data_IF_066290347331
#
_entry.id   IF_066290347331
#
_cell.length_a   1.000
_cell.length_b   1.000
_cell.length_c   1.000
_cell.angle_alpha   90.00
_cell.angle_beta   90.00
_cell.angle_gamma   90.00
#
_symmetry.space_group_name_H-M   'P 1'
#
loop_
_entity.id
_entity.type
_entity.pdbx_description
1 polymer ?
#
# COMPACT_ATOMS: atom_id res chain seq x y z
N UNK A 1 -24.22 -8.76 14.37
CA UNK A 1 -23.14 -8.59 13.26
C UNK A 1 -22.07 -8.05 12.96
N UNK A 2 -20.99 -8.44 12.27
CA UNK A 2 -19.83 -7.38 11.98
C UNK A 2 -19.27 -7.57 10.64
N UNK A 3 -18.51 -7.02 10.10
CA UNK A 3 -18.09 -6.26 8.87
C UNK A 3 -16.82 -5.79 9.08
N UNK A 4 -16.14 -6.12 8.06
CA UNK A 4 -14.85 -5.59 7.79
C UNK A 4 -14.67 -5.00 6.58
N UNK A 5 -13.62 -4.28 6.14
CA UNK A 5 -13.07 -3.39 5.22
C UNK A 5 -12.55 -1.73 5.60
N UNK A 6 -12.08 -1.39 4.26
CA UNK A 6 -11.41 -0.30 4.56
C UNK A 6 -12.16 0.92 5.65
N UNK A 7 -11.00 1.73 6.05
CA UNK A 7 -11.30 2.92 6.64
C UNK A 7 -11.91 4.26 5.72
N UNK A 8 -12.93 4.72 5.89
CA UNK A 8 -14.04 5.68 5.20
C UNK A 8 -14.95 4.86 4.80
N UNK A 9 -14.73 3.34 4.34
CA UNK A 9 -15.57 2.69 3.66
C UNK A 9 -16.38 2.29 4.17
N UNK A 10 -16.52 1.48 5.18
CA UNK A 10 -17.63 0.47 5.98
C UNK A 10 -17.51 1.55 7.27
N UNK A 11 -16.47 2.33 7.78
CA UNK A 11 -16.53 2.98 9.32
C UNK A 11 -18.19 3.82 9.28
N UNK A 12 -18.19 4.41 8.27
CA UNK A 12 -18.99 5.39 8.28
C UNK A 12 -20.45 4.88 8.16
N UNK A 13 -20.37 3.93 7.09
CA UNK A 13 -22.03 3.18 6.97
C UNK A 13 -22.30 1.97 8.37
N UNK A 14 -21.02 1.94 9.27
CA UNK A 14 -21.31 1.25 10.46
C UNK A 14 -21.89 2.21 11.50
N UNK A 15 -21.45 3.25 11.66
CA UNK A 15 -21.49 4.21 12.66
C UNK A 15 -23.07 5.05 12.25
N UNK A 16 -23.47 4.98 11.16
CA UNK A 16 -24.60 5.83 10.30
C UNK A 16 -26.05 4.77 11.29
N UNK A 17 -25.43 3.22 11.31
CA UNK A 17 -26.54 2.38 11.87
C UNK A 17 -26.17 2.25 13.25
N UNK A 18 -25.12 2.73 14.17
CA UNK A 18 -25.39 3.13 15.49
C UNK A 18 -23.81 1.77 15.53
N UNK A 19 -23.23 1.24 14.79
CA UNK A 19 -21.99 -0.01 15.40
C UNK A 19 -20.91 0.98 15.95
N UNK A 20 -19.74 0.75 16.10
CA UNK A 20 -18.72 1.07 16.40
C UNK A 20 -17.42 0.30 16.19
N UNK A 21 -16.70 0.63 15.83
CA UNK A 21 -15.24 0.28 15.53
C UNK A 21 -15.10 -0.32 16.58
N UNK A 22 -14.61 -1.58 16.56
CA UNK A 22 -13.99 -2.94 17.26
C UNK A 22 -12.65 -2.78 17.08
N UNK A 23 -12.20 -2.81 16.11
CA UNK A 23 -10.38 -3.09 16.13
C UNK A 23 -10.05 -2.28 14.66
N UNK A 24 -8.93 -1.71 14.67
CA UNK A 24 -7.93 -1.26 13.42
C UNK A 24 -6.85 -2.01 13.07
N UNK A 25 -6.38 -1.66 12.07
CA UNK A 25 -4.74 -2.05 11.44
C UNK A 25 -3.51 -1.33 12.12
N UNK A 26 -4.19 0.10 12.69
CA UNK A 26 -3.00 0.54 14.06
C UNK A 26 -2.94 -0.31 15.42
N UNK A 27 -3.99 -1.52 15.76
CA UNK A 27 -3.63 -2.69 16.26
C UNK A 27 -2.94 -4.05 16.35
N UNK A 28 -2.95 -3.83 14.54
CA UNK A 28 -2.15 -4.91 14.02
C UNK A 28 -1.66 -4.87 13.20
N UNK A 29 -0.10 -3.79 13.20
CA UNK A 29 0.59 -3.14 11.99
C UNK A 29 0.94 -4.31 11.15
N UNK A 30 1.53 -4.09 9.84
CA UNK A 30 2.05 -4.95 9.01
C UNK A 30 1.04 -6.08 8.42
N UNK A 31 -0.35 -6.62 8.57
CA UNK A 31 -1.32 -7.59 8.25
C UNK A 31 -1.63 -7.12 6.82
N UNK A 32 -1.44 -6.20 6.54
CA UNK A 32 -2.02 -6.12 4.83
C UNK A 32 -0.75 -4.63 3.96
N UNK A 33 -0.98 -4.72 2.78
CA UNK A 33 0.10 -3.92 1.94
C UNK A 33 -0.52 -3.93 0.62
N UNK A 34 -0.57 -2.31 0.17
CA UNK A 34 -0.82 -2.25 -0.68
C UNK A 34 0.02 -2.03 -1.73
N UNK A 35 0.22 -2.78 -3.16
CA UNK A 35 1.43 -3.04 -4.14
C UNK A 35 1.11 -2.21 -5.34
N UNK A 36 1.69 -1.35 -6.07
CA UNK A 36 1.71 -0.88 -7.53
C UNK A 36 1.89 -2.64 -8.05
N UNK A 37 0.87 -3.01 -9.04
CA UNK A 37 0.89 -3.91 -9.89
C UNK A 37 1.04 -3.57 -11.36
N UNK A 38 1.89 -4.08 -12.47
CA UNK A 38 1.69 -3.47 -13.84
C UNK A 38 2.00 -5.10 -14.60
N UNK A 39 1.26 -4.90 -15.38
CA UNK A 39 1.70 -5.80 -16.55
C UNK A 39 2.80 -6.03 -16.57
N UNK A 40 3.32 -7.24 -16.76
CA UNK A 40 4.89 -7.78 -17.34
C UNK A 40 5.79 -7.62 -18.60
N UNK A 41 4.64 -7.48 -19.21
CA UNK A 41 4.67 -7.39 -21.13
C UNK A 41 5.01 -5.92 -20.88
N UNK A 42 4.37 -4.76 -20.58
CA UNK A 42 3.51 -3.59 -20.89
C UNK A 42 5.30 -3.09 -19.57
N UNK A 43 5.96 -3.77 -18.71
CA UNK A 43 7.20 -3.61 -17.41
C UNK A 43 8.37 -3.69 -18.69
N UNK A 44 7.98 -4.83 -18.85
CA UNK A 44 9.39 -4.88 -20.01
C UNK A 44 9.64 -4.14 -21.31
N UNK A 45 8.71 -3.75 -21.61
CA UNK A 45 8.76 -3.07 -23.17
C UNK A 45 8.65 -1.31 -22.50
N UNK A 46 8.86 -1.03 -21.40
CA UNK A 46 8.68 0.07 -20.99
C UNK A 46 9.12 0.73 -19.63
N UNK A 47 10.29 0.11 -19.37
CA UNK A 47 10.94 0.56 -18.19
C UNK A 47 10.90 1.43 -17.93
N UNK A 48 11.58 2.67 -18.28
CA UNK A 48 11.41 3.89 -18.04
C UNK A 48 10.52 4.79 -17.65
N UNK A 49 9.31 4.20 -18.39
CA UNK A 49 7.34 4.56 -17.85
C UNK A 49 7.37 4.23 -16.67
N UNK A 50 7.92 2.84 -16.06
CA UNK A 50 7.58 2.43 -14.60
C UNK A 50 8.15 2.91 -13.82
N UNK A 51 9.50 3.02 -13.97
CA UNK A 51 10.71 4.25 -13.16
C UNK A 51 10.05 5.45 -12.94
N UNK A 52 9.29 6.18 -14.06
CA UNK A 52 8.88 7.74 -14.21
C UNK A 52 7.40 7.52 -13.15
N UNK A 53 6.58 6.35 -13.32
CA UNK A 53 5.57 6.36 -12.80
C UNK A 53 5.77 6.08 -10.88
N UNK A 54 6.38 5.28 -10.75
CA UNK A 54 7.41 5.14 -9.34
C UNK A 54 7.87 6.06 -8.74
N UNK A 55 8.69 6.99 -9.29
CA UNK A 55 9.31 8.48 -9.05
C UNK A 55 8.13 9.08 -8.81
N UNK A 56 7.05 9.43 -9.44
CA UNK A 56 6.07 10.16 -9.34
C UNK A 56 5.51 10.07 -7.71
N UNK A 57 4.99 8.58 -7.74
CA UNK A 57 3.93 8.22 -6.66
C UNK A 57 5.15 8.81 -5.20
N UNK A 58 6.12 8.50 -5.69
CA UNK A 58 6.82 8.69 -4.60
C UNK A 58 7.21 9.68 -3.85
N UNK A 59 7.45 10.92 -4.86
CA UNK A 59 7.25 12.44 -4.86
C UNK A 59 6.58 12.87 -4.39
N UNK A 60 4.83 12.40 -4.62
CA UNK A 60 3.52 12.62 -4.78
C UNK A 60 3.37 12.70 -2.73
N UNK A 61 3.89 11.22 -2.70
CA UNK A 61 3.51 10.67 -1.10
C UNK A 61 4.49 11.34 -0.37
N UNK A 62 6.12 12.09 -0.78
CA UNK A 62 6.68 13.05 -0.01
C UNK A 62 5.87 14.39 0.55
N UNK A 63 5.04 15.02 -0.80
CA UNK A 63 4.74 15.65 -0.73
C UNK A 63 3.42 16.08 0.18
N UNK A 64 2.71 14.97 0.68
CA UNK A 64 1.58 14.79 1.68
C UNK A 64 2.13 14.59 2.79
N UNK A 65 3.15 14.21 2.95
CA UNK A 65 3.86 13.83 4.69
C UNK A 65 4.28 15.66 4.71
N UNK A 66 5.05 16.41 4.14
CA UNK A 66 5.45 17.71 4.02
C UNK A 66 4.68 18.60 4.32
N UNK A 67 2.98 18.67 3.74
CA UNK A 67 1.78 19.50 3.18
C UNK A 67 0.64 18.63 3.63
N UNK A 68 0.84 18.34 4.93
CA UNK A 68 -0.90 17.13 5.04
C UNK A 68 -2.11 17.89 4.44
N UNK A 69 -2.11 19.58 4.97
CA UNK A 69 -3.58 20.11 4.46
C UNK A 69 -3.58 20.27 3.20
N UNK A 70 -2.62 20.31 2.46
CA UNK A 70 -2.36 20.34 0.92
C UNK A 70 -3.35 19.08 0.56
N UNK A 71 -2.71 17.94 0.60
CA UNK A 71 -2.75 16.96 0.32
C UNK A 71 -4.55 16.70 0.92
N UNK A 72 -4.74 16.79 2.08
CA UNK A 72 -6.30 16.74 2.86
C UNK A 72 -7.40 17.35 1.49
N UNK A 73 -7.20 18.72 1.33
CA UNK A 73 -7.77 19.70 0.34
C UNK A 73 -7.74 18.94 -0.89
N UNK A 74 -7.26 18.49 -1.44
CA UNK A 74 -7.57 17.52 -3.07
C UNK A 74 -8.02 16.22 -2.70
N UNK A 75 -7.48 15.95 -1.32
CA UNK A 75 -8.57 14.18 -1.08
C UNK A 75 -10.26 14.61 -0.48
N UNK A 76 -10.46 15.81 -0.04
CA UNK A 76 -11.59 16.54 -0.19
C UNK A 76 -12.92 16.65 -0.88
N UNK A 77 -11.52 16.90 -2.37
CA UNK A 77 -12.09 17.43 -3.53
C UNK A 77 -12.53 16.13 -4.50
N UNK A 78 -11.61 15.25 -4.36
CA UNK A 78 -11.48 14.01 -4.67
C UNK A 78 -12.63 12.96 -4.58
N UNK A 79 -12.36 12.78 -3.02
CA UNK A 79 -13.12 11.56 -2.34
C UNK A 79 -14.04 12.10 -1.03
N UNK A 80 -14.64 12.90 -1.15
CA UNK A 80 -15.39 13.28 -0.16
C UNK A 80 -16.39 12.00 0.64
N UNK A 81 -16.35 10.95 -0.03
CA UNK A 81 -17.02 9.78 0.32
C UNK A 81 -16.04 9.23 1.87
N UNK A 82 -14.70 9.81 1.98
CA UNK A 82 -13.91 9.14 2.64
C UNK A 82 -13.94 9.74 4.51
N UNK A 83 -14.99 10.60 4.34
CA UNK A 83 -15.51 11.09 5.77
C UNK A 83 -14.13 12.82 6.06
N UNK A 84 -13.44 12.64 7.15
CA UNK A 84 -12.57 13.75 6.94
C UNK A 84 -11.45 13.64 6.85
N UNK A 85 -10.93 14.38 5.45
CA UNK A 85 -9.88 13.97 4.64
C UNK A 85 -8.36 13.79 5.23
N UNK A 86 -8.41 15.07 6.64
CA UNK A 86 -7.26 14.67 7.44
C UNK A 86 -7.06 13.41 8.04
N UNK A 87 -8.31 12.77 8.86
CA UNK A 87 -7.64 11.75 9.32
C UNK A 87 -7.76 10.50 7.96
N UNK A 88 -8.30 10.49 7.06
CA UNK A 88 -7.99 9.30 6.05
C UNK A 88 -6.63 9.69 6.06
N UNK A 89 -5.75 10.30 5.35
CA UNK A 89 -4.41 10.33 5.73
C UNK A 89 -3.84 10.32 6.96
N UNK A 90 -4.24 10.41 8.15
CA UNK A 90 -3.34 10.02 8.96
C UNK A 90 -3.72 8.78 9.38
N UNK A 91 -4.79 7.93 9.30
CA UNK A 91 -5.27 6.60 9.29
C UNK A 91 -4.45 5.56 8.14
N UNK A 92 -4.16 5.99 7.06
CA UNK A 92 -3.06 5.25 6.10
C UNK A 92 -2.10 6.46 5.39
N UNK A 93 -0.96 6.75 6.37
CA UNK A 93 0.14 7.76 5.52
C UNK A 93 0.65 7.31 4.32
N UNK A 94 1.46 7.81 3.38
CA UNK A 94 1.63 7.38 2.10
C UNK A 94 2.96 7.08 2.17
N UNK A 95 3.54 5.56 1.79
CA UNK A 95 4.92 4.86 2.38
C UNK A 95 5.83 5.79 1.54
N UNK A 96 7.05 5.81 2.38
CA UNK A 96 8.29 6.25 2.02
C UNK A 96 9.27 5.08 1.36
N UNK A 97 10.06 5.99 0.31
CA UNK A 97 11.23 5.18 -0.28
C UNK A 97 11.94 4.13 0.83
N UNK A 98 12.34 4.77 1.74
CA UNK A 98 12.95 3.93 3.04
C UNK A 98 12.53 2.83 3.29
N UNK A 99 10.62 2.89 3.69
CA UNK A 99 9.71 1.95 4.07
C UNK A 99 9.67 1.05 2.81
N UNK A 100 9.32 1.51 1.31
CA UNK A 100 9.89 0.26 0.46
C UNK A 100 10.82 0.03 0.24
N UNK A 101 11.33 0.32 0.48
CA UNK A 101 13.53 -0.64 0.51
C UNK A 101 13.25 -1.41 1.45
N UNK A 102 12.60 -1.47 2.70
CA UNK A 102 12.67 -2.14 3.71
C UNK A 102 11.61 -3.33 3.36
N UNK A 103 10.63 -2.94 2.75
CA UNK A 103 9.51 -3.92 2.82
C UNK A 103 9.63 -4.68 2.10
N UNK A 104 10.65 -4.62 0.47
CA UNK A 104 10.86 -5.19 -0.23
C UNK A 104 12.33 -5.91 -0.38
N UNK A 105 12.80 -5.98 0.69
CA UNK A 105 14.59 -6.38 1.28
C UNK A 105 15.73 -6.03 0.21
N UNK A 106 15.37 -4.25 -0.24
CA UNK A 106 16.30 -4.13 -0.17
C UNK A 106 17.51 -3.17 0.63
N UNK A 107 17.23 -3.23 1.75
CA UNK A 107 18.17 -2.86 2.87
C UNK A 107 17.13 -2.60 4.39
N UNK A 108 18.08 -2.43 5.43
CA UNK A 108 17.53 -2.58 6.37
C UNK A 108 16.72 -3.65 6.97
N UNK A 109 15.75 -3.58 8.41
CA UNK A 109 15.30 -4.82 8.95
C UNK A 109 13.83 -4.24 8.80
N UNK A 110 13.06 -4.65 8.00
CA UNK A 110 11.18 -4.18 7.78
C UNK A 110 10.93 -5.46 9.01
N UNK A 111 9.70 -5.08 9.83
CA UNK A 111 8.80 -6.12 10.43
C UNK A 111 8.36 -7.10 10.05
N UNK A 112 7.98 -6.74 8.52
CA UNK A 112 7.18 -7.79 7.62
C UNK A 112 7.90 -7.17 6.29
N UNK A 113 8.27 -8.22 5.44
CA UNK A 113 8.64 -8.12 4.42
C UNK A 113 7.21 -8.49 3.49
N UNK A 114 7.95 -8.18 1.94
CA UNK A 114 6.70 -8.83 1.34
C UNK A 114 6.66 -10.06 0.87
N UNK A 115 8.19 -10.88 0.52
CA UNK A 115 7.98 -12.27 0.56
C UNK A 115 7.09 -13.18 2.00
N UNK A 116 7.30 -12.81 3.02
CA UNK A 116 6.68 -13.26 4.08
C UNK A 116 4.68 -12.66 3.60
N UNK A 117 4.49 -11.46 3.75
CA UNK A 117 3.37 -11.34 3.69
C UNK A 117 2.08 -11.93 2.15
N UNK A 118 2.99 -11.92 1.02
CA UNK A 118 2.69 -12.27 0.01
C UNK A 118 2.27 -13.92 0.12
N UNK A 119 3.46 -14.61 1.06
CA UNK A 119 3.43 -16.24 1.11
C UNK A 119 1.94 -16.27 2.07
N UNK A 120 2.19 -15.42 3.04
CA UNK A 120 1.07 -15.66 4.06
C UNK A 120 -0.67 -15.39 3.58
N UNK A 121 -0.85 -14.22 2.80
CA UNK A 121 -1.89 -13.93 1.92
C UNK A 121 -1.85 -15.30 0.98
N UNK A 122 -1.24 -15.56 0.42
CA UNK A 122 -1.28 -16.64 -0.88
C UNK A 122 -1.66 -18.17 -0.33
N UNK A 123 -0.82 -18.47 0.99
CA UNK A 123 -1.42 -19.42 1.81
C UNK A 123 -3.15 -19.47 2.15
N UNK A 124 -3.70 -18.50 2.83
CA UNK A 124 -4.94 -18.12 3.17
C UNK A 124 -5.80 -18.13 2.00
N UNK A 125 -5.60 -17.75 0.92
CA UNK A 125 -6.13 -17.84 -0.38
C UNK A 125 -6.29 -19.37 -1.53
N UNK A 126 -4.93 -19.98 -0.86
CA UNK A 126 -5.23 -21.34 -1.09
C UNK A 126 -6.33 -22.01 -0.37
N UNK A 127 -6.04 -21.91 1.13
CA UNK A 127 -6.99 -22.70 1.79
C UNK A 127 -8.68 -22.60 2.06
N UNK A 128 -8.61 -20.95 1.57
CA UNK A 128 -9.98 -20.73 1.42
C UNK A 128 -10.77 -20.97 -0.31
N UNK A 129 -10.14 -21.22 -1.18
CA UNK A 129 -10.66 -20.98 -2.62
C UNK A 129 -9.94 -22.70 -3.26
N UNK A 130 -9.42 -23.80 -2.23
CA UNK A 130 -9.14 -24.91 -2.91
C UNK A 130 -8.27 -24.88 -4.13
N UNK A 131 -8.10 -23.25 -4.74
CA UNK A 131 -7.36 -22.97 -6.41
C UNK A 131 -5.92 -23.73 -6.16
N UNK A 132 -5.00 -23.55 -7.38
CA UNK A 132 -4.12 -23.32 -8.03
C UNK A 132 -3.10 -22.87 -6.65
N UNK A 133 -2.02 -24.00 -6.68
CA UNK A 133 0.08 -23.89 -5.87
C UNK A 133 -0.15 -21.39 -6.00
N UNK A 134 -0.06 -20.56 -5.52
CA UNK A 134 0.47 -19.27 -5.93
C UNK A 134 1.58 -19.58 -6.64
N UNK A 135 2.05 -18.49 -7.39
CA UNK A 135 3.30 -18.52 -7.17
C UNK A 135 4.30 -18.56 -6.16
N UNK A 136 5.61 -18.78 -6.40
CA UNK A 136 6.57 -17.92 -5.25
C UNK A 136 6.82 -16.21 -5.14
N UNK A 137 6.49 -15.89 -3.98
CA UNK A 137 6.97 -14.53 -4.11
C UNK A 137 7.77 -13.44 -5.00
N UNK A 138 8.99 -14.08 -5.20
CA UNK A 138 10.08 -13.85 -5.99
C UNK A 138 9.63 -13.87 -7.26
N UNK A 139 8.80 -14.60 -7.55
CA UNK A 139 8.49 -14.60 -9.40
C UNK A 139 7.28 -13.70 -9.46
N UNK A 140 6.84 -12.89 -8.72
CA UNK A 140 5.50 -11.84 -8.40
C UNK A 140 5.82 -9.84 -8.25
N UNK A 141 7.49 -9.93 -8.44
CA UNK A 141 8.33 -8.80 -7.93
C UNK A 141 9.14 -8.30 -8.61
N UNK A 142 9.06 -6.96 -9.46
CA UNK A 142 10.04 -6.33 -10.24
C UNK A 142 10.82 -5.23 -9.63
N UNK A 143 11.95 -5.35 -8.54
CA UNK A 143 12.78 -4.66 -8.01
C UNK A 143 13.66 -3.69 -8.68
N UNK A 144 13.64 -3.96 -10.16
CA UNK A 144 14.79 -3.13 -11.07
C UNK A 144 14.38 -1.81 -11.08
N UNK A 145 12.82 -1.46 -10.83
CA UNK A 145 12.30 0.69 -10.88
C UNK A 145 12.43 0.65 -9.41
N UNK A 146 12.41 0.34 -8.58
CA UNK A 146 12.59 0.78 -7.31
C UNK A 146 14.27 0.87 -6.73
N UNK A 147 15.18 -0.36 -7.38
CA UNK A 147 16.67 0.28 -7.24
C UNK A 147 16.78 1.35 -7.99
N UNK A 148 16.62 0.93 -9.27
CA UNK A 148 17.13 2.80 -9.76
C UNK A 148 16.64 3.81 -9.58
N UNK A 149 14.91 4.21 -8.68
CA UNK A 149 15.01 5.05 -7.99
C UNK A 149 15.73 5.33 -6.86
N UNK A 150 16.22 4.28 -6.14
CA UNK A 150 16.84 4.30 -4.47
C UNK A 150 18.10 4.92 -4.82
N UNK A 151 18.84 4.52 -5.83
CA UNK A 151 20.32 4.86 -6.39
C UNK A 151 20.55 6.27 -6.90
N UNK A 152 19.28 6.85 -7.48
CA UNK A 152 19.21 8.03 -7.65
C UNK A 152 19.31 9.40 -6.80
N UNK A 153 18.40 8.70 -5.40
CA UNK A 153 18.22 9.30 -4.25
C UNK A 153 19.58 9.40 -3.22
N UNK A 154 20.06 8.33 -3.29
CA UNK A 154 21.58 8.02 -2.53
C UNK A 154 20.63 7.12 -1.63
N UNK A 155 21.65 6.67 -0.20
CA UNK A 155 21.09 5.89 0.58
C UNK A 155 20.29 6.27 1.95
#
# INVERSE_FOLDING_TARGET
>A
DVVVGLWGDVELAARDRGGKVLATTADAPHLLATVLVARGDFAARYPDAVRRVLRGLLDTGQGVLKSPAAGARLLGEVAPYLGDPSEAIRSAPPATLADNRAFFGLSGEAPVTYDELFQSAAALFQKLNRGTAPPPAEDTRDLGALKYVSEARGP
#
